data_IF_425186069787
#
_entry.id   IF_425186069787
#
_cell.length_a   1.000
_cell.length_b   1.000
_cell.length_c   1.000
_cell.angle_alpha   90.00
_cell.angle_beta   90.00
_cell.angle_gamma   90.00
#
_symmetry.space_group_name_H-M   'P 1'
#
loop_
_entity.id
_entity.type
_entity.pdbx_description
1 polymer ?
#
# COMPACT_ATOMS: atom_id res chain seq x y z
N UNK A 1 61.54 12.70 3.97
CA UNK A 1 60.09 12.12 3.45
C UNK A 1 60.35 13.13 2.07
N UNK A 2 60.55 11.64 1.42
CA UNK A 2 60.37 12.40 -0.12
C UNK A 2 59.04 12.52 -0.60
N UNK A 3 58.62 14.05 -0.64
CA UNK A 3 56.98 14.04 -1.75
C UNK A 3 57.31 13.20 -3.05
N UNK A 4 56.31 12.35 -2.70
CA UNK A 4 56.22 11.78 -4.43
C UNK A 4 54.96 12.61 -4.99
N UNK A 5 55.49 13.30 -5.83
CA UNK A 5 54.42 14.26 -6.63
C UNK A 5 53.84 13.20 -8.00
N UNK A 6 52.68 12.65 -7.95
CA UNK A 6 52.09 12.15 -9.06
C UNK A 6 51.55 12.76 -9.92
N UNK A 7 51.94 12.73 -11.50
CA UNK A 7 51.24 13.24 -12.55
C UNK A 7 49.75 13.02 -12.49
N UNK A 8 49.54 13.97 -13.17
CA UNK A 8 48.14 13.80 -13.75
C UNK A 8 47.66 12.57 -14.45
N UNK A 9 48.50 12.40 -15.25
CA UNK A 9 48.49 10.96 -15.95
C UNK A 9 48.78 9.62 -14.86
N UNK A 10 48.93 9.85 -13.80
CA UNK A 10 49.54 7.98 -13.10
C UNK A 10 47.84 8.66 -12.58
N UNK A 11 47.78 9.66 -11.74
CA UNK A 11 45.86 9.78 -11.02
C UNK A 11 45.11 9.33 -11.75
N UNK A 12 44.93 9.33 -13.41
CA UNK A 12 43.96 9.27 -14.07
C UNK A 12 44.02 7.38 -14.20
N UNK A 13 45.74 7.45 -14.23
CA UNK A 13 45.39 5.47 -14.83
C UNK A 13 45.20 4.82 -13.17
N UNK A 14 45.77 5.17 -11.71
CA UNK A 14 45.21 4.63 -10.79
C UNK A 14 43.73 4.36 -10.88
N UNK A 15 43.14 5.93 -11.22
CA UNK A 15 41.66 5.63 -11.32
C UNK A 15 41.28 4.86 -12.15
N UNK A 16 41.41 4.86 -13.29
CA UNK A 16 40.71 3.76 -14.07
C UNK A 16 41.32 1.97 -13.82
N UNK A 17 42.56 1.68 -13.10
CA UNK A 17 42.69 0.45 -12.85
C UNK A 17 41.51 0.51 -11.77
N UNK A 18 41.00 1.14 -11.17
CA UNK A 18 40.24 0.91 -10.21
C UNK A 18 38.83 1.25 -10.68
N UNK A 19 38.60 1.86 -11.55
CA UNK A 19 37.29 1.71 -12.84
C UNK A 19 37.15 0.25 -12.92
N UNK A 20 38.25 -0.71 -13.72
CA UNK A 20 38.59 -1.77 -13.90
C UNK A 20 38.77 -2.63 -13.40
N UNK A 21 38.50 -2.15 -11.79
CA UNK A 21 38.22 -3.48 -10.94
C UNK A 21 39.21 -4.17 -10.12
N UNK A 22 40.28 -3.26 -9.88
CA UNK A 22 41.79 -2.96 -9.39
C UNK A 22 41.55 -3.20 -7.99
N UNK A 23 42.08 -3.40 -6.84
CA UNK A 23 41.83 -3.21 -5.40
C UNK A 23 42.02 -1.86 -4.75
N UNK A 24 41.52 -1.72 -4.23
CA UNK A 24 42.28 0.12 -3.07
C UNK A 24 43.44 -0.69 -2.57
N UNK A 25 43.80 -1.44 -2.01
CA UNK A 25 44.77 -1.61 -1.29
C UNK A 25 46.42 -2.22 -2.07
N UNK A 26 45.68 -3.03 -2.95
CA UNK A 26 46.40 -2.91 -3.94
C UNK A 26 46.84 -1.81 -4.90
N UNK A 27 45.96 -0.94 -5.45
CA UNK A 27 46.26 0.32 -5.98
C UNK A 27 47.20 1.01 -4.90
N UNK A 28 47.00 1.20 -3.57
CA UNK A 28 47.98 2.18 -2.81
C UNK A 28 49.16 1.57 -2.92
N UNK A 29 49.66 0.56 -2.52
CA UNK A 29 50.44 -0.45 -3.06
C UNK A 29 51.40 -0.13 -4.51
N UNK A 30 50.88 0.02 -5.28
CA UNK A 30 51.39 -0.24 -7.01
C UNK A 30 51.58 1.61 -6.88
N UNK A 31 50.94 2.16 -6.56
CA UNK A 31 50.69 3.72 -6.93
C UNK A 31 51.53 4.08 -5.52
N UNK A 32 52.12 3.85 -4.42
CA UNK A 32 52.27 3.90 -3.05
C UNK A 32 51.62 5.61 -2.86
N UNK A 33 50.75 5.36 -3.27
CA UNK A 33 49.54 6.31 -2.32
C UNK A 33 48.83 5.90 -1.06
N UNK A 34 48.34 6.85 0.16
CA UNK A 34 47.30 6.34 0.99
C UNK A 34 45.82 6.10 0.00
N UNK A 35 44.91 5.38 0.55
CA UNK A 35 43.54 5.00 -0.21
C UNK A 35 42.87 6.28 0.33
N UNK A 36 42.92 6.83 1.49
CA UNK A 36 42.52 8.23 1.31
C UNK A 36 42.61 9.54 0.07
N UNK A 37 43.70 9.28 -0.07
CA UNK A 37 44.31 9.76 -1.31
C UNK A 37 44.08 9.48 -2.72
N UNK A 38 43.49 8.03 -3.04
CA UNK A 38 42.84 7.69 -4.59
C UNK A 38 41.82 7.84 -4.17
N UNK A 39 40.97 8.03 -2.43
CA UNK A 39 39.30 8.48 -2.73
C UNK A 39 39.31 9.97 -3.40
N UNK A 40 40.88 10.76 -2.86
CA UNK A 40 40.38 12.22 -3.27
C UNK A 40 40.80 12.30 -4.95
N UNK A 41 41.33 11.38 -5.49
CA UNK A 41 41.32 11.47 -6.72
C UNK A 41 40.21 11.09 -7.42
N UNK A 42 39.10 10.37 -7.18
CA UNK A 42 38.06 9.59 -7.11
C UNK A 42 37.21 10.59 -7.11
N UNK A 43 37.02 11.21 -6.17
CA UNK A 43 36.59 12.18 -5.91
C UNK A 43 36.63 13.76 -6.60
N UNK A 44 37.81 13.86 -7.54
CA UNK A 44 38.09 14.90 -8.13
C UNK A 44 37.54 14.68 -9.39
N UNK A 45 37.62 13.77 -9.93
CA UNK A 45 37.40 13.34 -11.56
C UNK A 45 35.78 13.24 -11.96
N UNK A 46 35.27 13.68 -10.83
CA UNK A 46 33.76 13.44 -11.14
C UNK A 46 33.61 12.01 -11.25
N UNK A 47 33.73 10.97 -11.05
CA UNK A 47 33.62 9.60 -11.85
C UNK A 47 31.85 9.37 -11.63
N UNK A 48 31.20 8.58 -12.33
CA UNK A 48 30.01 7.90 -12.29
C UNK A 48 30.11 6.95 -10.94
N UNK A 49 29.71 7.07 -9.29
CA UNK A 49 29.78 5.91 -8.95
C UNK A 49 29.09 4.51 -8.82
N UNK A 50 28.05 5.16 -9.63
CA UNK A 50 26.90 3.97 -10.40
C UNK A 50 27.75 3.22 -11.47
N UNK A 51 28.67 4.05 -12.19
CA UNK A 51 28.94 3.08 -13.58
C UNK A 51 29.83 2.29 -12.62
N UNK A 52 31.04 3.03 -11.63
CA UNK A 52 32.06 2.19 -10.88
C UNK A 52 31.11 0.65 -10.40
N UNK A 53 30.05 0.86 -9.75
CA UNK A 53 29.27 -0.12 -9.31
C UNK A 53 28.88 -1.47 -10.14
N UNK A 54 28.50 -0.67 -11.31
CA UNK A 54 28.18 -1.50 -12.59
C UNK A 54 28.87 -2.41 -12.80
N UNK A 55 29.97 -1.88 -13.32
CA UNK A 55 31.58 -2.60 -13.84
C UNK A 55 32.34 -3.22 -12.69
N UNK A 56 32.51 -3.62 -11.51
CA UNK A 56 32.76 -4.20 -10.45
C UNK A 56 31.79 -5.14 -10.39
N UNK A 57 30.19 -4.94 -11.00
CA UNK A 57 29.37 -6.40 -10.49
C UNK A 57 29.21 -7.02 -11.36
N UNK A 58 29.95 -6.44 -13.07
CA UNK A 58 29.88 -7.22 -14.37
C UNK A 58 30.59 -8.61 -14.33
N UNK A 59 31.42 -8.88 -13.38
CA UNK A 59 31.69 -10.68 -13.65
C UNK A 59 30.78 -11.51 -12.65
N UNK A 60 29.61 -10.83 -11.51
CA UNK A 60 28.40 -11.84 -11.46
C UNK A 60 26.94 -11.69 -12.43
N UNK A 61 26.54 -10.28 -12.66
CA UNK A 61 25.82 -9.89 -13.22
C UNK A 61 26.37 -9.24 -14.70
N UNK A 62 26.08 -9.45 -15.75
CA UNK A 62 26.38 -8.50 -17.05
C UNK A 62 26.21 -7.46 -16.99
N UNK A 63 26.54 -6.33 -17.70
CA UNK A 63 26.25 -5.12 -17.69
C UNK A 63 25.27 -5.33 -18.27
N UNK A 64 24.79 -5.64 -19.56
CA UNK A 64 23.40 -4.97 -20.00
C UNK A 64 22.10 -5.60 -19.14
N UNK A 65 22.24 -7.14 -18.73
CA UNK A 65 21.16 -7.50 -17.48
C UNK A 65 21.35 -6.53 -16.21
N UNK A 66 22.18 -5.62 -15.93
CA UNK A 66 22.20 -4.75 -14.88
C UNK A 66 21.45 -3.26 -15.31
N UNK A 67 21.75 -3.44 -16.67
CA UNK A 67 20.78 -2.05 -17.07
C UNK A 67 19.92 -2.09 -16.94
N UNK A 68 18.85 -3.31 -16.89
CA UNK A 68 17.40 -4.09 -17.20
C UNK A 68 17.37 -3.75 -16.08
N UNK A 69 17.99 -4.35 -15.06
CA UNK A 69 17.28 -4.47 -13.53
C UNK A 69 16.98 -2.79 -13.10
N UNK A 70 18.48 -2.41 -13.37
CA UNK A 70 18.49 -1.31 -12.32
C UNK A 70 16.80 -0.02 -13.43
N UNK A 71 16.30 -0.41 -14.74
CA UNK A 71 15.48 0.32 -14.92
C UNK A 71 14.28 -0.57 -14.54
N UNK A 72 14.19 -1.70 -14.34
CA UNK A 72 13.13 -2.59 -13.49
C UNK A 72 12.88 -1.85 -12.22
N UNK A 73 13.99 -1.81 -11.63
CA UNK A 73 14.07 -2.14 -9.84
C UNK A 73 13.36 -0.41 -9.58
N UNK A 74 12.63 0.67 -10.66
CA UNK A 74 12.20 1.99 -10.20
C UNK A 74 10.28 1.38 -10.74
N UNK A 75 10.47 0.69 -11.19
CA UNK A 75 8.82 0.23 -11.40
C UNK A 75 8.51 -0.80 -10.04
N UNK A 76 6.91 -0.91 -10.23
CA UNK A 76 6.22 -1.70 -9.03
C UNK A 76 6.79 -3.07 -9.32
N UNK A 77 7.07 -3.84 -7.99
CA UNK A 77 7.16 -5.32 -8.50
C UNK A 77 6.16 -6.44 -8.59
N UNK A 78 4.84 -5.44 -8.42
CA UNK A 78 4.20 -6.34 -8.74
C UNK A 78 3.51 -6.46 -10.10
N UNK A 79 4.23 -5.82 -11.04
CA UNK A 79 4.19 -5.98 -12.45
C UNK A 79 5.08 -6.95 -12.74
N UNK A 80 5.77 -7.55 -12.19
CA UNK A 80 6.68 -8.40 -12.04
C UNK A 80 5.92 -9.94 -11.05
N UNK A 81 4.82 -9.81 -10.99
CA UNK A 81 4.05 -10.77 -10.35
C UNK A 81 3.90 -10.99 -8.66
N UNK A 82 4.69 -10.31 -8.10
CA UNK A 82 5.26 -10.43 -6.42
C UNK A 82 3.97 -9.62 -5.97
N UNK A 83 3.37 -9.80 -4.70
CA UNK A 83 2.76 -9.54 -4.05
C UNK A 83 2.98 -8.23 -3.16
N UNK A 84 4.14 -7.58 -3.24
CA UNK A 84 4.37 -6.40 -2.52
C UNK A 84 4.99 -4.99 -3.63
N UNK A 85 4.08 -3.75 -3.35
CA UNK A 85 4.35 -2.93 -3.55
C UNK A 85 6.10 -2.10 -3.51
N UNK A 86 6.96 -2.53 -3.03
CA UNK A 86 7.68 -2.75 -2.89
C UNK A 86 9.39 -3.66 -3.11
N UNK A 87 10.36 -3.15 -3.56
CA UNK A 87 11.49 -4.40 -3.86
C UNK A 87 12.35 -4.70 -2.69
N UNK A 88 12.18 -5.32 -2.23
CA UNK A 88 13.32 -6.03 -0.71
C UNK A 88 14.41 -6.70 -1.54
N UNK A 89 15.15 -7.02 -0.81
CA UNK A 89 16.44 -7.88 -1.29
C UNK A 89 15.86 -9.07 -1.37
N UNK A 90 15.31 -9.40 -0.93
CA UNK A 90 14.76 -10.72 -1.02
C UNK A 90 13.88 -11.05 -2.17
N UNK A 91 12.93 -10.28 -2.66
CA UNK A 91 12.25 -10.00 -3.84
C UNK A 91 13.19 -9.66 -5.00
N UNK A 92 14.44 -9.31 -4.36
CA UNK A 92 15.40 -8.96 -6.09
C UNK A 92 15.82 -9.82 -5.83
N UNK A 93 16.45 -10.58 -5.15
CA UNK A 93 17.50 -12.12 -5.43
C UNK A 93 16.63 -13.08 -6.12
N UNK A 94 15.35 -13.19 -5.65
CA UNK A 94 14.11 -14.34 -6.30
C UNK A 94 14.17 -14.23 -7.62
N UNK A 95 13.58 -12.89 -8.38
CA UNK A 95 13.74 -12.28 -9.71
C UNK A 95 14.69 -12.73 -10.29
N UNK A 96 15.82 -11.80 -10.04
CA UNK A 96 16.95 -12.24 -10.87
C UNK A 96 17.12 -13.71 -10.90
N UNK A 97 17.32 -14.73 -10.26
CA UNK A 97 17.39 -15.99 -10.32
C UNK A 97 16.49 -16.53 -10.71
N UNK A 98 14.95 -16.08 -11.15
CA UNK A 98 13.96 -17.24 -11.76
C UNK A 98 14.30 -16.39 -13.25
N UNK A 99 14.76 -15.29 -13.45
CA UNK A 99 14.55 -14.93 -14.56
C UNK A 99 16.05 -14.92 -15.66
N UNK A 100 16.96 -14.96 -14.97
CA UNK A 100 18.24 -14.95 -15.07
C UNK A 100 19.38 -16.20 -15.20
N UNK A 101 18.65 -16.78 -14.04
CA UNK A 101 19.47 -17.95 -13.27
C UNK A 101 20.55 -17.40 -12.49
N UNK A 102 20.64 -16.06 -12.33
CA UNK A 102 21.89 -15.41 -11.82
C UNK A 102 21.78 -15.40 -9.94
N UNK A 103 22.51 -16.09 -9.06
CA UNK A 103 22.42 -15.96 -8.00
C UNK A 103 23.42 -15.11 -7.31
N UNK A 104 22.06 -14.20 -6.68
CA UNK A 104 23.07 -12.82 -5.86
C UNK A 104 22.66 -12.46 -4.26
N UNK A 105 23.75 -12.14 -3.81
CA UNK A 105 23.83 -12.21 -2.29
C UNK A 105 23.08 -10.64 -2.11
N UNK A 106 22.60 -11.21 -0.69
CA UNK A 106 22.03 -9.64 -0.01
C UNK A 106 22.20 -8.47 -0.27
N UNK A 107 23.74 -8.34 0.01
CA UNK A 107 24.39 -6.80 -0.21
C UNK A 107 24.63 -6.44 -1.36
N UNK A 108 24.72 -7.33 -2.89
CA UNK A 108 24.48 -6.47 -3.99
C UNK A 108 22.52 -6.41 -4.23
N UNK A 109 21.87 -7.15 -3.48
CA UNK A 109 20.33 -7.03 -3.90
C UNK A 109 20.59 -5.56 -3.22
N UNK A 110 20.84 -5.34 -2.12
CA UNK A 110 20.86 -3.94 -1.50
C UNK A 110 21.38 -2.73 -2.37
N UNK A 111 22.32 -3.22 -3.03
CA UNK A 111 23.17 -2.00 -3.37
C UNK A 111 22.29 -2.08 -4.89
N UNK A 112 21.95 -2.61 -5.49
CA UNK A 112 21.16 -2.72 -6.68
C UNK A 112 19.84 -1.76 -6.44
N UNK A 113 19.46 -2.05 -5.60
CA UNK A 113 17.81 -0.81 -5.04
C UNK A 113 18.59 0.63 -4.83
N UNK A 114 19.45 0.64 -3.79
CA UNK A 114 20.10 2.03 -3.65
C UNK A 114 20.76 2.63 -5.36
N UNK A 115 21.14 1.95 -6.11
CA UNK A 115 21.54 2.41 -7.60
C UNK A 115 20.55 2.81 -8.46
N UNK A 116 19.46 1.61 -8.81
CA UNK A 116 18.41 1.89 -9.18
C UNK A 116 17.43 3.24 -9.04
N UNK A 117 17.14 3.78 -7.61
CA UNK A 117 17.30 5.37 -7.45
C UNK A 117 17.70 6.35 -7.63
N UNK A 118 18.99 6.23 -7.69
CA UNK A 118 19.81 7.18 -8.23
C UNK A 118 19.84 8.10 -9.72
N UNK A 119 19.67 6.71 -10.62
CA UNK A 119 19.87 6.47 -12.08
C UNK A 119 18.81 7.21 -12.09
N UNK A 120 17.67 7.08 -11.99
CA UNK A 120 16.34 7.26 -12.46
C UNK A 120 15.49 7.95 -11.22
N UNK A 121 15.76 9.00 -10.88
CA UNK A 121 15.10 9.97 -9.51
C UNK A 121 13.35 9.87 -10.49
N UNK A 122 12.88 9.17 -10.10
CA UNK A 122 11.36 9.46 -10.30
C UNK A 122 10.97 10.35 -8.99
N UNK A 123 10.18 11.33 -9.08
CA UNK A 123 9.02 11.72 -7.96
C UNK A 123 8.25 10.76 -7.48
N UNK A 124 7.88 10.52 -5.97
CA UNK A 124 7.31 9.33 -5.27
C UNK A 124 5.92 9.44 -6.00
N UNK A 125 5.32 10.71 -5.82
CA UNK A 125 4.24 10.96 -6.39
C UNK A 125 3.68 10.00 -8.03
N UNK A 126 4.81 10.90 -8.84
CA UNK A 126 4.72 10.55 -10.22
C UNK A 126 5.17 8.99 -10.69
N UNK A 127 6.01 8.19 -9.86
CA UNK A 127 6.30 7.11 -9.52
C UNK A 127 4.49 5.91 -9.27
N UNK A 128 3.62 6.74 -7.77
CA UNK A 128 2.75 5.90 -7.36
C UNK A 128 1.70 6.29 -8.89
N UNK A 129 1.77 7.43 -9.01
CA UNK A 129 0.23 7.79 -10.77
C UNK A 129 0.87 6.51 -11.90
N UNK A 130 2.00 6.46 -12.41
CA UNK A 130 2.38 5.61 -13.16
C UNK A 130 2.53 3.82 -13.16
N UNK A 131 2.93 3.77 -11.34
CA UNK A 131 2.30 2.39 -11.03
C UNK A 131 0.51 1.97 -11.40
N UNK A 132 0.19 3.20 -11.20
CA UNK A 132 -1.51 2.85 -11.10
C UNK A 132 -1.83 2.82 -12.53
N UNK A 133 -2.03 4.07 -13.40
CA UNK A 133 -1.96 3.42 -14.64
C UNK A 133 -1.53 2.18 -15.66
N UNK A 134 -0.10 1.80 -14.95
CA UNK A 134 0.46 0.50 -15.49
C UNK A 134 -0.55 -0.55 -15.31
N UNK A 135 -0.78 -0.87 -14.21
CA UNK A 135 -1.43 -2.08 -13.82
C UNK A 135 -3.15 -1.89 -13.99
N UNK A 136 -3.87 -0.81 -14.50
CA UNK A 136 -5.24 -0.87 -14.75
C UNK A 136 -5.19 -1.08 -16.46
N UNK A 137 -3.81 -0.66 -17.12
CA UNK A 137 -3.93 -0.92 -18.27
C UNK A 137 -3.35 -2.61 -18.36
N UNK A 138 -2.76 -3.47 -17.34
CA UNK A 138 -2.86 -4.34 -17.41
C UNK A 138 -4.11 -5.33 -16.92
N UNK A 139 -5.26 -4.75 -16.61
CA UNK A 139 -6.37 -5.22 -16.31
C UNK A 139 -6.47 -5.42 -14.72
N UNK A 140 -6.10 -5.07 -13.78
CA UNK A 140 -5.99 -4.95 -12.06
C UNK A 140 -7.26 -4.40 -11.79
N UNK A 141 -8.10 -4.54 -10.93
CA UNK A 141 -9.47 -4.47 -10.43
C UNK A 141 -8.36 -3.57 -9.34
N UNK A 142 -8.26 -2.26 -9.48
CA UNK A 142 -7.68 -0.91 -8.11
C UNK A 142 -8.95 -1.09 -6.90
N UNK A 143 -8.80 -1.37 -5.88
CA UNK A 143 -9.53 -1.66 -4.82
C UNK A 143 -9.02 -0.52 -3.65
N UNK A 144 -9.24 0.94 -3.38
CA UNK A 144 -9.22 1.29 -2.02
C UNK A 144 -10.08 1.03 -0.85
N UNK A 145 -9.31 0.86 0.08
CA UNK A 145 -9.47 0.45 1.94
C UNK A 145 -9.32 1.38 2.32
N UNK A 146 -10.77 1.51 3.53
CA UNK A 146 -10.60 2.83 4.40
C UNK A 146 -11.74 1.65 5.66
N UNK A 147 -11.34 2.15 6.69
CA UNK A 147 -11.64 1.69 8.03
C UNK A 147 -11.93 2.76 8.95
N UNK A 148 -13.53 2.80 9.24
CA UNK A 148 -13.67 4.11 9.63
C UNK A 148 -14.74 2.96 11.01
N UNK A 149 -13.87 4.27 12.40
CA UNK A 149 -14.87 3.87 13.61
C UNK A 149 -16.27 4.77 13.65
N UNK A 150 -17.28 3.71 13.44
CA UNK A 150 -18.84 4.21 13.93
C UNK A 150 -19.62 3.90 14.68
N UNK A 151 -18.70 3.87 15.96
CA UNK A 151 -19.18 3.62 17.21
C UNK A 151 -18.71 2.31 18.26
N UNK A 152 -19.68 1.63 19.22
CA UNK A 152 -19.03 0.97 19.68
C UNK A 152 -20.31 0.22 20.00
N UNK A 153 -20.33 -1.55 21.07
CA UNK A 153 -21.52 -1.75 21.22
C UNK A 153 -20.92 -2.93 22.27
N UNK A 154 -21.87 -3.18 23.10
CA UNK A 154 -21.70 -4.38 24.43
C UNK A 154 -21.21 -5.51 23.95
N UNK A 155 -20.34 -5.86 24.51
CA UNK A 155 -19.84 -7.22 24.27
C UNK A 155 -20.86 -8.59 24.08
N UNK A 156 -22.05 -8.19 25.04
CA UNK A 156 -22.97 -9.06 25.55
C UNK A 156 -23.85 -9.37 24.38
N UNK A 157 -24.15 -8.15 23.52
CA UNK A 157 -25.05 -8.69 22.86
C UNK A 157 -24.72 -8.98 21.46
N UNK A 158 -22.75 -9.46 21.21
CA UNK A 158 -22.56 -10.08 20.17
C UNK A 158 -22.41 -11.74 20.86
N UNK A 159 -21.95 -11.54 21.87
CA UNK A 159 -21.46 -12.81 22.19
C UNK A 159 -22.43 -14.13 22.44
N UNK A 160 -23.72 -13.62 21.86
CA UNK A 160 -25.31 -14.29 21.19
C UNK A 160 -24.85 -14.90 19.83
N UNK A 161 -24.25 -14.29 19.10
CA UNK A 161 -23.34 -14.49 18.14
C UNK A 161 -22.41 -15.97 17.90
N UNK A 162 -21.32 -15.79 18.98
CA UNK A 162 -20.46 -16.93 19.05
C UNK A 162 -19.35 -16.84 18.26
N UNK A 163 -19.43 -15.72 17.80
CA UNK A 163 -18.06 -15.91 16.99
C UNK A 163 -16.93 -15.46 17.36
N UNK A 164 -16.85 -15.45 19.07
CA UNK A 164 -15.79 -15.55 19.61
C UNK A 164 -15.71 -15.14 21.00
N UNK A 165 -15.12 -15.35 21.59
CA UNK A 165 -14.86 -15.15 23.34
C UNK A 165 -13.95 -13.62 22.92
N UNK A 166 -14.87 -12.57 23.91
CA UNK A 166 -14.21 -11.09 23.72
C UNK A 166 -13.93 -11.27 25.49
N UNK A 167 -12.56 -10.33 25.76
CA UNK A 167 -12.32 -10.23 26.89
C UNK A 167 -12.42 -9.15 27.41
N UNK A 168 -13.04 -7.70 26.47
CA UNK A 168 -13.45 -6.16 27.09
C UNK A 168 -14.91 -6.05 26.95
N UNK A 169 -15.73 -5.37 27.66
CA UNK A 169 -17.17 -5.71 28.04
C UNK A 169 -17.96 -4.61 26.96
N UNK A 170 -16.64 -3.66 25.99
CA UNK A 170 -17.23 -3.17 25.12
C UNK A 170 -16.45 -3.18 23.95
N UNK A 171 -16.83 -3.30 22.82
CA UNK A 171 -16.24 -3.62 21.27
C UNK A 171 -16.43 -2.05 20.36
N UNK A 172 -15.44 -1.58 19.92
CA UNK A 172 -15.47 -0.95 18.68
C UNK A 172 -16.16 -1.25 17.53
N UNK A 173 -16.75 -0.47 17.06
CA UNK A 173 -17.33 -0.73 15.86
C UNK A 173 -17.17 -0.07 14.51
N UNK A 174 -16.50 -1.18 13.50
CA UNK A 174 -15.68 -0.37 12.51
C UNK A 174 -16.07 -0.90 11.54
N UNK A 175 -16.78 0.16 10.52
CA UNK A 175 -16.78 0.42 9.17
C UNK A 175 -15.67 0.14 8.37
N UNK A 176 -15.70 -1.46 7.63
CA UNK A 176 -15.10 -1.05 6.10
C UNK A 176 -15.41 -0.91 4.83
N UNK A 177 -14.92 0.38 4.39
CA UNK A 177 -15.66 0.78 2.95
C UNK A 177 -14.11 0.31 2.06
N UNK A 178 -14.72 -0.85 1.08
CA UNK A 178 -13.64 -1.02 -0.23
C UNK A 178 -14.45 -0.04 -1.36
N UNK A 179 -13.92 0.63 -2.17
CA UNK A 179 -13.87 0.99 -3.00
C UNK A 179 -13.16 0.61 -4.60
N UNK A 180 -13.77 -0.06 -5.38
CA UNK A 180 -13.66 -0.37 -6.45
C UNK A 180 -14.10 0.53 -7.51
N UNK A 181 -13.57 0.08 -9.41
CA UNK A 181 -13.91 0.89 -10.42
C UNK A 181 -15.62 1.26 -10.52
N UNK A 182 -16.52 0.17 -10.07
CA UNK A 182 -17.71 -0.02 -10.56
C UNK A 182 -19.01 -0.44 -9.13
N UNK A 183 -17.86 -0.48 -8.19
CA UNK A 183 -18.80 -1.24 -6.75
C UNK A 183 -17.74 -0.31 -5.18
N UNK A 184 -18.79 -0.14 -4.49
CA UNK A 184 -18.43 0.14 -3.54
C UNK A 184 -19.03 -1.25 -2.45
N UNK A 185 -17.96 -1.77 -1.73
CA UNK A 185 -17.83 -2.63 -0.74
C UNK A 185 -18.31 -2.32 0.78
N UNK A 186 -19.23 -2.99 1.47
CA UNK A 186 -19.31 -2.48 2.75
C UNK A 186 -19.03 -3.59 3.77
N UNK A 187 -18.44 -3.78 5.09
CA UNK A 187 -18.61 -4.75 5.79
C UNK A 187 -18.27 -4.39 7.34
N UNK A 188 -18.26 -4.88 8.49
CA UNK A 188 -18.24 -4.36 9.67
C UNK A 188 -16.99 -5.68 10.32
N UNK A 189 -16.60 -4.65 11.12
CA UNK A 189 -15.48 -5.27 11.92
C UNK A 189 -15.63 -4.97 13.49
N UNK A 190 -15.78 -6.06 14.41
CA UNK A 190 -15.30 -5.68 15.93
C UNK A 190 -14.13 -6.04 16.22
N UNK A 191 -13.98 -4.75 17.23
CA UNK A 191 -12.12 -4.93 17.73
C UNK A 191 -12.52 -4.30 19.03
N UNK A 192 -11.60 -4.61 20.21
CA UNK A 192 -11.33 -4.65 21.53
C UNK A 192 -10.01 -3.55 21.35
N UNK A 193 -9.56 -3.04 20.72
CA UNK A 193 -8.41 -2.19 20.55
C UNK A 193 -8.83 -1.30 18.95
N UNK A 194 -8.16 -0.31 18.59
CA UNK A 194 -8.21 0.59 17.24
C UNK A 194 -7.82 -0.47 16.49
N UNK A 195 -8.71 -0.44 15.17
CA UNK A 195 -8.59 -1.33 14.49
C UNK A 195 -7.09 -0.82 13.37
N UNK A 196 -6.92 0.60 13.44
CA UNK A 196 -6.07 1.21 12.49
C UNK A 196 -4.57 0.47 13.44
N UNK A 197 -3.59 0.45 13.17
CA UNK A 197 -2.07 1.04 14.06
C UNK A 197 -0.96 1.54 13.38
N UNK A 198 -1.16 2.48 13.37
CA UNK A 198 -0.19 3.75 12.76
C UNK A 198 1.63 3.45 13.47
N UNK A 199 0.89 2.86 14.54
CA UNK A 199 2.59 2.96 15.76
C UNK A 199 3.38 1.70 15.23
N UNK A 200 4.60 2.65 15.53
CA UNK A 200 6.24 1.60 15.28
C UNK A 200 6.00 0.83 16.88
N UNK A 201 7.10 -0.24 17.12
CA UNK A 201 7.38 -1.09 18.12
C UNK A 201 7.85 -0.29 19.20
N UNK A 202 6.83 -0.40 20.53
CA UNK A 202 7.51 0.70 21.94
C UNK A 202 8.83 -0.92 22.24
N UNK A 203 9.84 -0.86 22.93
CA UNK A 203 10.38 -1.88 23.44
C UNK A 203 9.68 -1.78 25.22
N UNK A 204 9.23 -2.82 25.95
CA UNK A 204 8.83 -2.56 26.78
C UNK A 204 9.19 -3.51 28.24
N UNK A 205 8.62 -3.24 29.32
CA UNK A 205 9.50 -3.49 30.71
C UNK A 205 8.58 -5.20 30.63
N UNK A 206 9.15 -6.24 31.33
CA UNK A 206 8.84 -7.53 32.11
C UNK A 206 7.22 -7.55 32.66
N UNK A 207 6.96 -6.70 33.28
CA UNK A 207 5.13 -6.75 33.80
C UNK A 207 4.17 -6.43 32.51
N UNK A 208 4.93 -5.31 31.45
CA UNK A 208 4.15 -5.02 30.22
C UNK A 208 4.27 -6.54 29.16
N UNK A 209 5.19 -7.34 29.70
CA UNK A 209 5.18 -8.52 28.98
C UNK A 209 3.50 -9.09 28.59
N UNK A 210 3.13 -9.29 29.57
CA UNK A 210 1.53 -9.95 29.37
C UNK A 210 0.39 -9.23 28.35
N UNK A 211 0.53 -8.00 29.00
CA UNK A 211 -0.56 -6.97 28.16
C UNK A 211 -0.15 -6.82 26.53
N UNK A 212 0.89 -7.19 26.70
CA UNK A 212 1.91 -7.02 25.15
C UNK A 212 1.33 -8.69 24.04
N UNK A 213 1.49 -9.30 25.07
CA UNK A 213 0.89 -10.96 24.75
C UNK A 213 -0.72 -10.71 24.18
N UNK A 214 -1.33 -10.08 25.51
CA UNK A 214 -2.80 -9.85 25.06
C UNK A 214 -2.88 -8.99 23.75
N UNK A 215 -2.37 -8.02 23.55
CA UNK A 215 -2.63 -7.19 23.04
C UNK A 215 -1.85 -7.96 21.25
N UNK A 216 -0.94 -8.70 21.12
CA UNK A 216 -0.63 -9.79 20.25
C UNK A 216 -1.39 -10.45 19.47
N UNK A 217 -2.49 -11.18 20.79
CA UNK A 217 -3.33 -12.25 20.17
C UNK A 217 -4.62 -11.19 19.68
N UNK A 218 -5.38 -10.02 20.03
CA UNK A 218 -6.02 -9.25 19.80
C UNK A 218 -5.69 -8.35 18.59
N UNK A 219 -4.57 -8.04 17.91
CA UNK A 219 -3.56 -7.94 16.72
C UNK A 219 -3.78 -8.91 15.72
N UNK A 220 -3.39 -10.13 15.73
CA UNK A 220 -3.76 -11.33 15.08
C UNK A 220 -5.18 -11.42 14.86
N UNK A 221 -6.20 -11.41 15.42
CA UNK A 221 -7.62 -11.61 15.45
C UNK A 221 -8.14 -10.61 14.28
N UNK A 222 -7.77 -9.09 14.86
CA UNK A 222 -8.05 -8.01 14.19
C UNK A 222 -7.55 -8.16 12.43
N UNK A 223 -5.78 -8.73 11.84
CA UNK A 223 -5.69 -8.88 10.96
C UNK A 223 -6.59 -10.22 10.05
N UNK A 224 -6.86 -11.20 10.91
CA UNK A 224 -7.35 -12.27 10.36
C UNK A 224 -9.07 -11.28 9.81
N UNK A 225 -9.42 -10.97 10.78
CA UNK A 225 -11.14 -10.61 10.30
C UNK A 225 -10.50 -9.71 8.73
N UNK A 226 -9.33 -8.38 8.83
CA UNK A 226 -9.17 -8.01 7.56
C UNK A 226 -8.94 -8.95 6.37
N UNK A 227 -8.52 -9.90 6.59
CA UNK A 227 -8.20 -11.03 5.50
C UNK A 227 -9.23 -11.12 5.01
N UNK A 228 -10.39 -11.74 5.98
CA UNK A 228 -11.57 -12.53 5.32
C UNK A 228 -12.41 -11.63 4.38
N UNK A 229 -12.57 -9.86 4.92
CA UNK A 229 -13.09 -8.89 4.09
C UNK A 229 -12.57 -8.92 2.77
N UNK A 230 -10.90 -9.19 2.64
CA UNK A 230 -10.46 -8.79 1.45
C UNK A 230 -10.85 -10.07 0.72
N UNK A 231 -11.29 -11.29 1.07
CA UNK A 231 -11.35 -12.41 0.37
C UNK A 231 -12.75 -12.30 -0.08
N UNK A 232 -14.19 -11.52 0.81
CA UNK A 232 -14.92 -11.45 0.08
C UNK A 232 -15.26 -10.76 -0.78
N UNK A 233 -14.37 -9.54 -0.86
CA UNK A 233 -14.35 -8.12 -2.21
C UNK A 233 -13.63 -9.37 -3.41
N UNK A 234 -13.03 -10.10 -3.54
CA UNK A 234 -12.26 -10.70 -4.24
C UNK A 234 -12.98 -11.69 -5.06
N UNK A 235 -14.34 -12.49 -4.35
CA UNK A 235 -15.05 -13.23 -5.06
C UNK A 235 -16.14 -12.29 -5.24
N UNK A 236 -16.16 -11.09 -4.67
CA UNK A 236 -17.62 -10.47 -4.97
C UNK A 236 -17.24 -9.68 -6.05
N UNK A 237 -15.95 -9.32 -6.31
CA UNK A 237 -15.55 -8.79 -7.89
C UNK A 237 -15.30 -9.66 -8.99
N UNK A 238 -15.32 -11.40 -8.99
CA UNK A 238 -15.07 -12.19 -9.47
C UNK A 238 -13.69 -11.52 -10.38
N UNK A 239 -12.69 -11.34 -10.03
CA UNK A 239 -11.49 -10.96 -10.66
C UNK A 239 -10.19 -11.20 -9.90
N UNK A 240 -9.18 -12.28 -10.44
CA UNK A 240 -8.17 -12.57 -9.65
C UNK A 240 -7.36 -11.36 -9.44
N UNK A 241 -7.11 -10.79 -10.46
CA UNK A 241 -5.72 -10.34 -10.45
C UNK A 241 -6.49 -8.32 -9.82
N UNK A 242 -6.86 -8.03 -8.62
CA UNK A 242 -6.98 -7.22 -7.54
C UNK A 242 -6.19 -6.63 -7.11
N UNK A 243 -6.04 -5.36 -7.10
CA UNK A 243 -4.95 -4.84 -5.92
C UNK A 243 -5.18 -3.63 -4.60
N UNK A 244 -5.11 -4.19 -3.28
CA UNK A 244 -5.71 -3.09 -2.36
C UNK A 244 -4.84 -2.41 -1.97
N UNK A 245 -5.14 -1.02 -2.58
CA UNK A 245 -4.53 0.34 -2.07
C UNK A 245 -5.32 0.74 -0.89
N UNK A 246 -4.11 1.28 0.41
CA UNK A 246 -4.62 1.52 1.59
C UNK A 246 -3.35 2.35 2.13
N UNK A 247 -3.35 2.94 3.13
CA UNK A 247 -2.70 3.74 3.26
C UNK A 247 -2.13 3.21 4.74
N UNK A 248 -1.10 3.32 5.34
CA UNK A 248 -0.32 2.94 6.57
C UNK A 248 -0.87 2.27 7.36
N UNK A 249 -1.23 0.90 7.31
CA UNK A 249 -1.78 -0.15 8.36
C UNK A 249 -0.50 -1.18 8.65
N UNK A 250 -0.12 -1.37 9.69
CA UNK A 250 0.79 -2.20 10.53
C UNK A 250 -0.02 -3.50 10.35
N UNK A 251 -1.17 -3.75 10.77
CA UNK A 251 -2.06 -4.83 10.33
C UNK A 251 -2.02 -5.55 9.26
N UNK A 252 -2.20 -4.76 8.07
CA UNK A 252 -2.02 -5.08 6.71
C UNK A 252 -0.70 -5.38 6.27
N UNK A 253 0.41 -4.85 6.78
CA UNK A 253 1.87 -4.83 6.28
C UNK A 253 2.18 -6.22 7.05
N UNK A 254 2.06 -6.75 7.77
CA UNK A 254 2.56 -8.07 8.02
C UNK A 254 1.40 -9.69 7.74
N UNK A 255 0.55 -8.89 7.33
CA UNK A 255 -0.78 -10.00 6.47
C UNK A 255 0.18 -9.85 4.99
N UNK A 256 0.74 -8.85 4.20
CA UNK A 256 1.68 -8.98 3.61
C UNK A 256 2.82 -10.06 3.28
N UNK A 257 3.05 -10.28 4.54
CA UNK A 257 4.38 -11.50 4.92
C UNK A 257 3.74 -12.86 4.80
N UNK A 258 2.46 -12.80 5.22
CA UNK A 258 2.16 -14.13 5.64
C UNK A 258 1.32 -14.83 4.29
N UNK A 259 0.28 -14.25 4.00
CA UNK A 259 -0.92 -15.01 2.90
C UNK A 259 -0.16 -13.95 1.77
N UNK A 260 -0.30 -14.96 0.74
CA UNK A 260 0.43 -14.79 0.02
C UNK A 260 -0.52 -14.14 -1.20
N UNK A 261 -1.73 -14.35 -1.76
CA UNK A 261 -2.39 -14.48 -2.65
C UNK A 261 -3.14 -13.28 -2.25
N UNK A 262 -2.99 -12.20 -2.33
CA UNK A 262 -3.11 -10.80 -2.10
C UNK A 262 -2.29 -9.38 -2.15
N UNK A 263 -2.65 -8.93 -3.21
CA UNK A 263 -1.62 -8.03 -3.74
C UNK A 263 -2.18 -6.52 -2.94
N UNK A 264 -0.72 -5.73 -2.63
CA UNK A 264 -1.18 -4.69 -1.66
C UNK A 264 -0.26 -3.61 -2.29
N UNK A 265 -0.97 -2.28 -1.94
CA UNK A 265 -0.47 -1.03 -2.57
C UNK A 265 -0.49 0.07 -1.04
N UNK A 266 0.49 -0.02 -0.09
CA UNK A 266 0.88 1.00 0.44
C UNK A 266 0.87 2.66 -0.39
N UNK A 267 0.61 3.42 0.16
CA UNK A 267 0.65 4.90 -0.30
C UNK A 267 0.62 6.25 0.64
N UNK A 268 1.07 7.21 0.76
CA UNK A 268 0.65 8.39 1.55
C UNK A 268 -0.33 8.35 1.84
N UNK A 269 -1.14 9.18 2.76
CA UNK A 269 -2.46 9.55 2.94
C UNK A 269 -3.02 10.68 2.14
N UNK A 270 -1.77 11.68 1.77
CA UNK A 270 -1.87 13.21 0.57
C UNK A 270 -2.76 12.29 -0.62
N UNK A 271 -1.24 10.90 -1.39
CA UNK A 271 -1.75 11.20 -2.37
C UNK A 271 -3.17 9.90 -2.06
N UNK A 272 -3.40 9.23 -1.29
CA UNK A 272 -4.46 8.13 -1.02
C UNK A 272 -5.95 9.04 -1.11
N UNK A 273 -5.53 10.05 -0.77
CA UNK A 273 -6.85 11.23 -0.79
C UNK A 273 -7.64 11.88 -2.27
N UNK A 274 -6.25 11.89 -3.49
CA UNK A 274 -6.21 12.16 -4.73
C UNK A 274 -6.66 10.94 -5.69
N UNK A 275 -6.67 9.42 -4.93
CA UNK A 275 -7.17 8.65 -5.94
C UNK A 275 -8.36 7.88 -6.23
N UNK A 276 -8.74 8.52 -7.18
CA UNK A 276 -9.99 8.01 -7.47
C UNK A 276 -11.28 7.71 -6.90
N UNK A 277 -11.60 9.03 -6.30
CA UNK A 277 -12.91 9.06 -5.77
C UNK A 277 -14.50 9.80 -6.71
N UNK A 278 -13.87 10.14 -7.72
CA UNK A 278 -14.91 10.94 -8.41
C UNK A 278 -16.44 10.52 -8.93
N UNK A 279 -16.55 9.16 -8.86
CA UNK A 279 -17.46 8.42 -9.61
C UNK A 279 -18.68 8.48 -8.14
N UNK A 280 -17.65 8.20 -7.39
CA UNK A 280 -18.56 8.19 -5.55
C UNK A 280 -18.05 9.89 -4.64
N UNK A 281 -18.27 10.83 -5.74
CA UNK A 281 -18.15 12.10 -4.78
C UNK A 281 -19.39 12.57 -5.41
N UNK A 282 -20.37 13.34 -4.57
CA UNK A 282 -21.06 14.56 -4.76
C UNK A 282 -20.73 15.66 -5.54
N UNK A 283 -21.57 17.13 -6.09
CA UNK A 283 -21.35 18.38 -6.55
C UNK A 283 -20.39 19.32 -5.50
N UNK A 284 -20.79 18.89 -4.45
CA UNK A 284 -19.65 19.54 -3.46
C UNK A 284 -17.90 18.96 -3.36
N UNK A 285 -17.84 17.64 -3.63
CA UNK A 285 -16.86 16.57 -3.74
C UNK A 285 -16.51 15.83 -2.33
N UNK A 286 -17.27 16.07 -2.01
CA UNK A 286 -17.41 15.12 -0.52
C UNK A 286 -17.52 13.95 -0.81
N UNK A 287 -17.16 12.92 -0.86
CA UNK A 287 -16.61 11.49 -1.09
C UNK A 287 -17.92 10.36 -0.22
N UNK A 288 -18.20 9.42 -0.41
CA UNK A 288 -18.60 8.76 0.18
C UNK A 288 -17.95 8.28 1.28
N UNK A 289 -16.53 8.27 1.52
CA UNK A 289 -15.55 7.83 2.56
C UNK A 289 -16.33 9.12 3.72
N UNK A 290 -15.82 10.16 3.26
CA UNK A 290 -16.32 11.40 4.09
C UNK A 290 -17.57 11.61 4.97
N UNK A 291 -18.71 10.79 4.06
CA UNK A 291 -20.08 11.28 4.31
C UNK A 291 -20.28 9.88 5.06
N UNK A 292 -19.80 8.45 4.90
CA UNK A 292 -20.08 7.80 5.85
C UNK A 292 -19.28 8.22 7.08
N UNK A 293 -18.19 8.44 7.08
CA UNK A 293 -17.25 9.56 8.55
C UNK A 293 -18.31 10.26 9.07
N UNK A 294 -18.83 10.14 10.75
CA UNK A 294 -18.86 10.97 11.03
C UNK A 294 -18.87 11.03 12.62
N UNK A 295 -17.74 11.83 13.35
CA UNK A 295 -16.93 12.00 14.54
C UNK A 295 -18.15 11.51 15.35
N UNK A 296 -19.22 12.05 15.64
CA UNK A 296 -20.29 11.94 16.15
C UNK A 296 -20.43 11.00 16.72
N UNK A 297 -20.73 9.65 15.67
CA UNK A 297 -20.96 8.54 15.32
C UNK A 297 -19.89 7.55 16.34
N UNK A 298 -18.63 8.07 16.30
CA UNK A 298 -17.58 7.40 16.94
C UNK A 298 -17.58 6.85 18.54
N UNK A 299 -18.64 7.71 19.38
CA UNK A 299 -18.85 7.50 20.55
C UNK A 299 -20.51 7.23 20.56
N UNK A 300 -20.98 7.02 19.83
CA UNK A 300 -22.26 6.19 19.28
C UNK A 300 -22.55 4.64 20.46
N UNK A 301 -23.09 4.86 21.18
CA UNK A 301 -23.54 3.28 21.34
C UNK A 301 -24.83 2.92 21.22
N UNK A 302 -24.46 1.62 20.09
CA UNK A 302 -25.48 0.51 19.80
C UNK A 302 -26.04 -0.15 20.52
N UNK A 303 -27.04 -0.28 21.08
CA UNK A 303 -27.97 -0.97 21.67
C UNK A 303 -28.03 -2.21 21.42
N UNK A 304 -28.17 -2.90 19.78
CA UNK A 304 -27.75 -4.07 19.11
C UNK A 304 -27.05 -3.91 18.47
N UNK A 305 -27.06 -5.02 17.25
CA UNK A 305 -26.57 -5.50 16.20
C UNK A 305 -27.54 -4.93 14.92
N UNK A 306 -28.88 -4.88 15.33
CA UNK A 306 -30.03 -4.62 14.51
C UNK A 306 -29.60 -3.00 14.24
N UNK A 307 -29.33 -2.29 15.15
CA UNK A 307 -29.02 -0.45 15.23
C UNK A 307 -27.78 -0.49 14.19
N UNK A 308 -27.08 -1.66 14.37
CA UNK A 308 -26.04 -0.77 13.50
C UNK A 308 -25.70 -0.77 12.03
N UNK A 309 -26.76 -2.28 11.52
CA UNK A 309 -27.53 -2.43 10.46
C UNK A 309 -28.32 -1.41 9.48
N UNK A 310 -29.06 -1.05 10.86
CA UNK A 310 -30.40 0.21 10.31
C UNK A 310 -29.78 1.77 10.29
N UNK A 311 -28.46 1.90 11.32
CA UNK A 311 -27.29 3.11 10.67
C UNK A 311 -26.68 2.82 9.62
N UNK A 312 -26.16 1.97 9.34
CA UNK A 312 -25.13 1.62 8.19
C UNK A 312 -26.27 1.79 6.53
N UNK A 313 -27.62 1.19 6.61
CA UNK A 313 -28.44 1.29 5.66
C UNK A 313 -28.90 2.86 5.31
N UNK A 314 -29.14 3.62 6.74
CA UNK A 314 -30.05 4.83 6.55
C UNK A 314 -28.95 5.83 6.08
N UNK A 315 -27.28 6.04 6.68
CA UNK A 315 -26.18 5.90 5.94
C UNK A 315 -26.38 6.20 4.43
N UNK A 316 -26.66 5.13 3.97
CA UNK A 316 -26.53 4.91 2.44
C UNK A 316 -27.17 5.55 1.42
N UNK A 317 -28.55 5.25 2.51
CA UNK A 317 -30.01 5.43 1.44
C UNK A 317 -30.11 7.06 1.34
N UNK A 318 -29.58 8.05 2.35
CA UNK A 318 -29.03 9.43 2.42
C UNK A 318 -28.10 9.60 1.73
N UNK A 319 -27.05 9.21 1.66
CA UNK A 319 -25.68 9.55 0.54
C UNK A 319 -26.39 9.47 -0.92
N UNK A 320 -27.21 8.04 -1.59
CA UNK A 320 -27.56 7.56 -2.59
C UNK A 320 -28.20 8.80 -2.96
N UNK A 321 -29.47 9.22 -2.25
CA UNK A 321 -30.49 10.23 -2.52
C UNK A 321 -29.57 11.42 -2.61
N UNK A 322 -28.85 11.94 -2.06
CA UNK A 322 -27.59 13.43 -2.08
C UNK A 322 -27.53 13.16 -3.55
N UNK A 323 -26.42 12.39 -4.06
CA UNK A 323 -25.59 12.18 -5.04
C UNK A 323 -26.79 12.09 -6.35
N UNK A 324 -27.25 11.36 -5.85
CA UNK A 324 -29.03 11.26 -7.43
C UNK A 324 -29.28 12.85 -7.65
N UNK A 325 -29.87 13.47 -6.63
CA UNK A 325 -30.25 15.17 -6.27
C UNK A 325 -29.37 15.88 -6.85
N UNK A 326 -28.18 16.25 -6.75
CA UNK A 326 -27.44 17.33 -6.86
C UNK A 326 -26.87 16.95 -8.51
N UNK A 327 -26.25 15.77 -9.01
CA UNK A 327 -26.27 14.87 -10.43
C UNK A 327 -27.52 15.70 -11.27
N UNK A 328 -28.72 15.84 -10.75
CA UNK A 328 -29.64 15.92 -11.39
C UNK A 328 -30.41 17.84 -11.24
N UNK A 329 -29.44 18.18 -10.45
CA UNK A 329 -29.60 19.54 -10.41
C UNK A 329 -29.12 19.92 -11.34
N UNK A 330 -27.98 19.60 -11.94
CA UNK A 330 -27.20 19.84 -13.54
C UNK A 330 -27.96 19.72 -14.17
N UNK A 331 -28.82 18.50 -14.44
CA UNK A 331 -29.38 18.21 -16.15
C UNK A 331 -30.77 19.28 -15.60
N UNK A 332 -31.64 19.86 -14.73
CA UNK A 332 -32.82 20.57 -14.57
C UNK A 332 -32.71 21.87 -15.05
N UNK A 333 -31.31 22.57 -14.90
CA UNK A 333 -31.05 23.57 -15.61
C UNK A 333 -30.80 23.94 -16.86
N UNK A 334 -30.98 22.45 -17.62
CA UNK A 334 -31.52 22.23 -18.99
C UNK A 334 -32.82 22.31 -19.44
N UNK A 335 -33.93 21.74 -18.28
CA UNK A 335 -35.12 22.40 -18.72
C UNK A 335 -36.17 21.17 -17.76
N UNK A 336 -37.08 21.15 -17.71
CA UNK A 336 -38.51 20.55 -16.91
C UNK A 336 -39.25 19.60 -17.87
N UNK A 337 -39.09 18.17 -17.35
CA UNK A 337 -40.23 17.41 -18.19
C UNK A 337 -40.92 15.82 -16.70
N UNK A 338 -41.68 14.99 -16.98
CA UNK A 338 -42.02 13.88 -16.30
C UNK A 338 -40.86 12.75 -16.23
N UNK A 339 -39.86 13.04 -17.45
CA UNK A 339 -38.95 11.67 -17.39
C UNK A 339 -37.95 12.33 -16.70
N UNK A 340 -37.61 13.39 -15.78
CA UNK A 340 -37.24 13.82 -14.45
C UNK A 340 -37.59 12.91 -13.63
N UNK A 341 -38.25 12.63 -12.90
CA UNK A 341 -38.91 11.36 -11.88
C UNK A 341 -38.33 10.15 -11.95
N UNK A 342 -38.62 9.86 -13.09
CA UNK A 342 -38.44 8.42 -13.51
C UNK A 342 -36.75 8.21 -13.93
N UNK A 343 -36.32 9.26 -14.42
CA UNK A 343 -34.70 9.05 -14.76
C UNK A 343 -34.01 9.48 -12.84
N UNK A 344 -34.42 9.95 -12.34
CA UNK A 344 -34.25 10.12 -10.53
C UNK A 344 -34.52 8.89 -9.78
N UNK A 345 -35.49 7.98 -10.23
CA UNK A 345 -35.96 6.83 -9.50
C UNK A 345 -34.66 5.68 -10.27
N UNK A 346 -34.83 5.68 -11.26
CA UNK A 346 -33.51 4.94 -12.24
C UNK A 346 -32.30 5.01 -11.43
N UNK A 347 -31.40 6.20 -11.75
CA UNK A 347 -30.24 6.66 -11.00
C UNK A 347 -30.34 6.20 -9.52
N UNK A 348 -30.93 6.24 -8.70
CA UNK A 348 -31.16 6.08 -7.34
C UNK A 348 -30.88 4.81 -7.18
N UNK A 349 -31.50 3.88 -8.25
CA UNK A 349 -31.67 2.49 -8.53
C UNK A 349 -30.35 1.73 -8.58
N UNK A 350 -29.77 2.49 -9.43
CA UNK A 350 -28.41 2.35 -10.44
C UNK A 350 -27.20 2.29 -9.36
N UNK A 351 -27.20 3.08 -8.43
CA UNK A 351 -26.46 4.11 -7.26
C UNK A 351 -26.59 3.05 -6.08
N UNK A 352 -27.47 2.34 -5.51
CA UNK A 352 -27.81 1.57 -4.84
C UNK A 352 -27.22 0.38 -5.29
N UNK A 353 -27.65 -0.10 -6.53
CA UNK A 353 -26.63 -1.80 -6.92
C UNK A 353 -25.00 -1.54 -6.82
N UNK A 354 -24.47 -0.52 -6.90
CA UNK A 354 -23.15 0.17 -6.83
C UNK A 354 -22.54 -0.30 -5.56
N UNK A 355 -23.31 -0.06 -4.25
CA UNK A 355 -23.00 -0.36 -2.98
C UNK A 355 -23.63 -1.98 -2.70
N UNK A 356 -22.74 -2.74 -2.39
CA UNK A 356 -22.64 -3.98 -1.90
C UNK A 356 -22.31 -4.54 -0.77
N UNK A 357 -23.48 -4.74 0.31
CA UNK A 357 -23.22 -4.75 1.42
C UNK A 357 -22.74 -6.28 2.08
N UNK A 358 -21.62 -7.28 1.98
CA UNK A 358 -20.83 -8.16 2.56
C UNK A 358 -21.12 -9.08 3.81
N UNK A 359 -21.42 -8.40 4.66
CA UNK A 359 -21.67 -9.05 5.74
C UNK A 359 -23.06 -9.28 6.12
N UNK A 360 -23.36 -10.24 5.05
CA UNK A 360 -24.79 -11.23 5.07
C UNK A 360 -25.19 -11.34 6.59
N UNK A 361 -24.29 -12.08 7.66
CA UNK A 361 -24.28 -12.73 8.97
C UNK A 361 -25.00 -11.69 10.17
N UNK A 362 -24.86 -10.11 9.69
CA UNK A 362 -25.56 -9.22 10.25
C UNK A 362 -27.10 -8.77 9.55
N UNK A 363 -27.52 -9.63 8.29
CA UNK A 363 -28.21 -8.83 7.60
C UNK A 363 -29.38 -10.33 7.25
N UNK A 364 -29.07 -11.48 7.40
CA UNK A 364 -30.43 -12.58 7.94
C UNK A 364 -31.27 -11.92 8.88
N UNK A 365 -31.91 -11.28 9.14
CA UNK A 365 -33.21 -11.03 9.62
C UNK A 365 -34.00 -9.70 9.33
N UNK A 366 -34.20 -9.31 7.78
CA UNK A 366 -35.05 -8.01 7.87
C UNK A 366 -36.40 -8.22 8.00
#
# INVERSE_FOLDING_TARGET
>A
MEIIVHSDEDKSKCVDEYINGADKYYLSGKYSVSIRTIDRWISKMNIDEIQLRIARRANTIPIDIQKEILKLLNTNPILCGFNSSEWNEITVIKYINNKYGIEINRRMAKALIEDAKKINPIKYEDRIYNDIAELDALGYSIVLLDYIKIGRIDTIEVEALELRKYTENKLDVNLVIARASDSIYLDIILSEINIVDKRGIVVTKVSEKKCVYKEKLQRRVISDDKYEVLKKIKIAEDKENIIFITTYDKDITKLKKKRSNIKYFIVGDAIYIELLQEKYEDEDGKSVVDYMYDENNRNRKYGSIRNISQVVWGKIDAYVLKVTNDKFNIIKDAGNDKNIIFNMEKNREKMRKTIKILNSNFIHNI
#
